data_IF_690746800516
#
_entry.id   IF_690746800516
#
_cell.length_a   1.000
_cell.length_b   1.000
_cell.length_c   1.000
_cell.angle_alpha   90.00
_cell.angle_beta   90.00
_cell.angle_gamma   90.00
#
_symmetry.space_group_name_H-M   'P 1'
#
loop_
_entity.id
_entity.type
_entity.pdbx_description
1 polymer ?
#
# COMPACT_ATOMS: atom_id res chain seq x y z
N UNK A 1 30.07 -17.25 -14.77
CA UNK A 1 28.68 -17.42 -14.45
C UNK A 1 27.84 -16.23 -15.95
N UNK A 2 26.59 -17.10 -16.45
CA UNK A 2 26.33 -16.80 -16.92
C UNK A 2 24.95 -15.92 -16.41
N UNK A 3 25.29 -14.66 -16.92
CA UNK A 3 23.74 -13.63 -16.85
C UNK A 3 23.16 -13.21 -17.89
N UNK A 4 22.02 -13.94 -17.48
CA UNK A 4 20.79 -13.72 -18.62
C UNK A 4 20.28 -12.28 -18.33
N UNK A 5 20.01 -10.53 -19.38
CA UNK A 5 19.32 -10.05 -18.65
C UNK A 5 18.45 -10.24 -19.15
N UNK A 6 17.23 -10.03 -17.99
CA UNK A 6 15.51 -10.27 -18.85
C UNK A 6 14.72 -8.39 -19.53
N UNK A 7 15.49 -7.39 -18.25
CA UNK A 7 15.06 -6.28 -18.97
C UNK A 7 15.98 -5.09 -18.65
N UNK A 8 15.89 -3.96 -18.92
CA UNK A 8 16.77 -2.75 -19.03
C UNK A 8 15.67 -1.67 -19.34
N UNK A 9 16.36 -0.72 -18.14
CA UNK A 9 15.58 0.59 -18.16
C UNK A 9 15.94 1.67 -17.00
N UNK A 10 16.07 2.65 -17.95
CA UNK A 10 16.41 4.03 -17.19
C UNK A 10 18.19 3.61 -16.65
N UNK A 11 18.41 3.90 -15.25
CA UNK A 11 19.48 3.19 -14.93
C UNK A 11 19.57 1.83 -14.28
N UNK A 12 18.21 0.96 -14.24
CA UNK A 12 18.14 -0.23 -13.68
C UNK A 12 18.10 -1.42 -14.53
N UNK A 13 18.94 -2.91 -14.43
CA UNK A 13 19.02 -3.65 -15.11
C UNK A 13 18.87 -4.78 -14.21
N UNK A 14 17.88 -5.82 -15.17
CA UNK A 14 16.91 -6.80 -14.28
C UNK A 14 17.70 -7.75 -15.06
N UNK A 15 18.29 -9.27 -14.02
CA UNK A 15 18.96 -10.57 -14.86
C UNK A 15 18.31 -11.78 -13.57
N UNK A 16 19.05 -12.58 -14.41
CA UNK A 16 18.95 -14.02 -13.93
C UNK A 16 20.40 -14.22 -13.31
N UNK A 17 20.65 -15.50 -13.09
CA UNK A 17 21.77 -15.68 -12.39
C UNK A 17 21.58 -17.89 -12.83
N UNK A 18 22.24 -17.78 -12.78
CA UNK A 18 22.25 -19.82 -13.24
C UNK A 18 22.06 -20.19 -11.83
N UNK A 19 22.39 -19.97 -10.49
CA UNK A 19 22.54 -20.28 -9.40
C UNK A 19 21.56 -19.90 -8.38
N UNK A 20 20.80 -18.76 -9.06
CA UNK A 20 20.08 -18.37 -7.85
C UNK A 20 18.48 -17.91 -8.58
N UNK A 21 17.61 -18.40 -7.33
CA UNK A 21 16.01 -18.69 -8.40
C UNK A 21 15.14 -17.62 -8.61
N UNK A 22 16.06 -16.50 -7.93
CA UNK A 22 14.98 -15.07 -7.93
C UNK A 22 15.79 -13.74 -8.73
N UNK A 23 15.43 -13.10 -10.14
CA UNK A 23 16.05 -12.36 -10.37
C UNK A 23 16.49 -11.25 -9.86
N UNK A 24 17.98 -10.66 -9.85
CA UNK A 24 18.58 -9.52 -9.50
C UNK A 24 17.85 -8.41 -10.35
N UNK A 25 17.25 -7.41 -8.88
CA UNK A 25 17.56 -5.99 -9.71
C UNK A 25 18.86 -5.05 -9.74
N UNK A 26 19.59 -4.98 -10.76
CA UNK A 26 20.41 -4.13 -10.12
C UNK A 26 20.38 -2.54 -10.40
N UNK A 27 20.41 -1.46 -9.56
CA UNK A 27 20.41 -0.26 -9.96
C UNK A 27 22.19 0.59 -9.91
N UNK A 28 21.86 1.49 -11.08
CA UNK A 28 23.08 1.83 -10.96
C UNK A 28 23.26 3.27 -10.19
N UNK A 29 24.03 3.84 -9.71
CA UNK A 29 23.46 5.20 -9.13
C UNK A 29 24.20 5.68 -7.24
N UNK A 30 24.20 6.90 -7.61
CA UNK A 30 24.66 7.67 -6.11
C UNK A 30 23.49 8.54 -6.00
N UNK A 31 22.52 7.93 -5.09
CA UNK A 31 21.55 8.90 -4.30
C UNK A 31 22.21 10.11 -3.60
N UNK A 32 21.71 11.59 -4.07
CA UNK A 32 22.05 12.52 -3.21
C UNK A 32 21.49 12.48 -1.73
N UNK A 33 22.26 13.29 -0.85
CA UNK A 33 21.30 13.17 0.35
C UNK A 33 20.22 13.18 1.01
N UNK A 34 19.23 12.21 1.22
CA UNK A 34 17.93 11.98 1.11
C UNK A 34 17.27 11.17 2.70
N UNK A 35 15.96 11.57 3.36
CA UNK A 35 15.79 11.18 4.38
C UNK A 35 15.95 9.53 4.42
N UNK A 36 15.13 9.06 3.20
CA UNK A 36 15.44 7.66 2.88
C UNK A 36 17.09 6.71 2.69
N UNK A 37 17.62 7.67 2.67
CA UNK A 37 19.15 6.95 2.42
C UNK A 37 19.23 6.04 1.30
N UNK A 38 19.96 5.21 1.27
CA UNK A 38 20.37 4.67 0.17
C UNK A 38 19.23 3.74 -0.64
N UNK A 39 17.96 3.90 -0.16
CA UNK A 39 16.63 3.60 -0.05
C UNK A 39 16.06 4.07 -1.04
N UNK A 40 16.56 5.27 -1.30
CA UNK A 40 15.96 6.53 -1.89
C UNK A 40 15.44 6.17 -3.86
N UNK A 41 16.70 5.89 -4.29
CA UNK A 41 16.65 5.70 -5.63
C UNK A 41 15.18 4.29 -5.95
N UNK A 42 14.84 2.98 -4.76
CA UNK A 42 13.87 2.28 -5.09
C UNK A 42 12.88 3.04 -5.41
N UNK A 43 12.39 4.42 -3.96
CA UNK A 43 11.71 5.22 -4.38
C UNK A 43 10.71 5.80 -5.52
N UNK A 44 11.80 5.66 -6.81
CA UNK A 44 11.40 6.87 -7.94
C UNK A 44 11.01 5.55 -8.97
N UNK A 45 11.38 4.84 -8.94
CA UNK A 45 10.89 3.10 -9.46
C UNK A 45 9.47 3.21 -9.61
N UNK A 46 8.59 3.21 -10.34
CA UNK A 46 6.73 2.93 -10.60
C UNK A 46 6.98 1.34 -10.91
N UNK A 47 7.73 0.91 -11.38
CA UNK A 47 7.70 -0.61 -11.63
C UNK A 47 8.17 -1.73 -10.03
N UNK A 48 8.32 -0.83 -9.10
CA UNK A 48 8.18 -1.35 -7.50
C UNK A 48 6.89 -1.24 -7.08
N UNK A 49 6.81 -2.30 -6.38
CA UNK A 49 5.53 -2.39 -5.65
C UNK A 49 5.64 -2.37 -3.90
N UNK A 50 6.95 -3.24 -3.47
CA UNK A 50 7.85 -2.78 -2.42
C UNK A 50 8.75 -3.10 -2.18
N UNK A 51 8.98 -2.41 -0.94
CA UNK A 51 10.94 -2.39 -0.89
C UNK A 51 11.41 -3.30 0.72
N UNK A 52 12.06 -4.11 0.92
CA UNK A 52 11.63 -4.44 1.96
C UNK A 52 13.27 -4.54 2.65
N UNK A 53 13.85 -4.06 3.77
CA UNK A 53 14.91 -4.09 4.21
C UNK A 53 15.05 -4.88 5.54
N UNK A 54 16.03 -5.99 5.78
CA UNK A 54 16.01 -7.15 6.84
C UNK A 54 16.84 -7.13 7.68
N UNK A 55 17.62 -6.10 8.34
CA UNK A 55 18.67 -6.19 8.71
C UNK A 55 19.92 -6.07 7.48
N UNK A 56 21.50 -5.72 8.52
CA UNK A 56 22.54 -5.24 7.55
C UNK A 56 23.03 -6.11 7.16
N UNK A 57 22.71 -7.53 7.42
CA UNK A 57 23.24 -8.90 6.68
C UNK A 57 23.00 -9.56 5.24
N UNK A 58 21.82 -8.80 4.89
CA UNK A 58 20.99 -9.08 3.41
C UNK A 58 20.95 -8.15 2.66
N UNK A 59 21.08 -8.25 1.71
CA UNK A 59 20.45 -6.47 0.68
C UNK A 59 19.12 -6.68 0.60
N UNK A 60 18.79 -5.55 0.34
CA UNK A 60 17.60 -5.17 0.42
C UNK A 60 16.73 -5.62 -0.86
N UNK A 61 15.26 -6.26 -0.65
CA UNK A 61 14.70 -6.94 -1.41
C UNK A 61 13.54 -5.82 -2.31
N UNK A 62 13.14 -6.05 -3.36
CA UNK A 62 12.06 -5.38 -4.09
C UNK A 62 10.83 -6.31 -4.53
N UNK A 63 9.48 -6.07 -4.61
CA UNK A 63 8.49 -6.89 -5.18
C UNK A 63 8.64 -5.80 -6.19
N UNK A 64 8.79 -6.45 -7.91
CA UNK A 64 8.76 -6.00 -9.08
C UNK A 64 7.48 -6.17 -9.08
N UNK A 65 6.82 -5.50 -10.15
CA UNK A 65 5.49 -5.73 -10.92
C UNK A 65 4.96 -7.00 -11.51
N UNK A 66 6.33 -7.20 -12.37
CA UNK A 66 6.34 -8.05 -13.85
C UNK A 66 6.73 -8.91 -13.37
N UNK A 67 7.91 -8.91 -12.20
CA UNK A 67 9.21 -9.85 -12.35
C UNK A 67 9.17 -10.35 -10.83
N UNK A 68 8.29 -10.26 -9.69
CA UNK A 68 7.67 -10.48 -8.61
C UNK A 68 9.06 -10.50 -7.64
N UNK A 69 9.78 -10.88 -6.88
CA UNK A 69 10.45 -10.74 -5.89
C UNK A 69 11.99 -11.00 -6.24
N UNK A 70 12.55 -9.67 -6.19
CA UNK A 70 14.09 -9.65 -6.55
C UNK A 70 15.01 -8.89 -5.65
N UNK A 71 15.73 -9.47 -5.51
CA UNK A 71 17.02 -9.62 -5.07
C UNK A 71 17.71 -7.94 -5.37
N UNK A 72 18.58 -7.07 -4.60
CA UNK A 72 18.58 -5.76 -5.35
C UNK A 72 20.72 -5.74 -4.85
N UNK A 73 21.16 -4.73 -5.61
CA UNK A 73 22.78 -4.43 -5.51
C UNK A 73 22.63 -3.49 -4.08
N UNK A 74 21.90 -3.58 -3.35
CA UNK A 74 21.87 -2.23 -2.59
C UNK A 74 21.95 -3.50 -0.91
N UNK A 75 23.28 -2.82 -0.20
CA UNK A 75 23.57 -2.80 1.12
C UNK A 75 23.72 -2.33 1.60
N UNK A 76 22.64 -2.19 3.08
CA UNK A 76 22.59 -1.23 4.08
C UNK A 76 23.03 -1.80 5.56
N UNK A 77 24.09 -1.39 6.04
CA UNK A 77 24.46 -1.28 7.47
C UNK A 77 23.34 -1.18 8.89
N UNK A 78 23.73 -2.05 9.80
CA UNK A 78 22.21 -1.32 10.98
C UNK A 78 22.35 -0.06 11.09
N UNK A 79 23.37 0.51 11.25
CA UNK A 79 23.35 1.92 11.90
C UNK A 79 22.44 2.89 10.54
N UNK A 80 22.70 2.75 9.78
CA UNK A 80 21.92 3.66 8.19
C UNK A 80 20.30 2.85 8.50
N UNK A 81 20.27 1.73 8.29
CA UNK A 81 19.16 1.37 8.33
C UNK A 81 18.09 1.73 9.75
N UNK A 82 18.70 2.01 10.61
CA UNK A 82 18.21 2.64 12.14
C UNK A 82 18.03 3.67 11.62
N UNK A 83 18.60 4.71 11.10
CA UNK A 83 18.56 6.08 11.01
C UNK A 83 17.84 6.42 9.86
N UNK A 84 17.78 5.73 8.81
CA UNK A 84 16.39 6.03 8.14
C UNK A 84 15.22 5.27 8.77
N UNK A 85 15.01 4.31 9.25
CA UNK A 85 13.40 3.98 9.89
C UNK A 85 13.33 4.82 11.25
N UNK A 86 14.23 5.55 11.88
CA UNK A 86 13.54 7.08 12.64
C UNK A 86 13.35 7.99 11.80
N UNK A 87 14.47 8.48 11.08
CA UNK A 87 13.93 9.66 9.73
C UNK A 87 12.19 9.32 9.68
N UNK A 88 12.00 8.08 8.53
CA UNK A 88 10.65 7.65 7.99
C UNK A 88 9.21 7.44 9.26
N UNK A 89 9.74 7.32 10.49
CA UNK A 89 9.01 6.97 11.56
C UNK A 89 8.83 8.44 12.36
N UNK A 90 9.77 9.35 11.84
CA UNK A 90 8.75 10.56 12.17
C UNK A 90 7.61 11.55 11.47
N UNK A 91 8.27 10.92 9.90
CA UNK A 91 6.55 11.50 9.60
C UNK A 91 5.77 10.77 10.00
N UNK A 92 5.34 9.69 10.79
CA UNK A 92 4.18 9.01 11.37
C UNK A 92 4.12 9.80 12.64
N UNK A 93 4.76 10.42 12.99
CA UNK A 93 4.23 11.25 14.29
C UNK A 93 4.62 10.20 15.41
N UNK A 94 5.63 8.67 14.82
CA UNK A 94 5.85 7.71 16.12
C UNK A 94 7.16 7.44 16.73
N UNK A 95 6.98 8.05 18.43
CA UNK A 95 8.37 7.98 19.10
C UNK A 95 9.06 6.68 18.84
N UNK A 96 9.71 6.53 18.27
CA UNK A 96 10.42 4.78 17.76
C UNK A 96 11.70 5.03 18.18
N UNK A 97 11.83 4.16 18.99
CA UNK A 97 13.00 3.33 19.89
C UNK A 97 12.72 2.47 21.09
N UNK A 98 13.36 2.62 21.62
CA UNK A 98 13.38 1.15 23.36
C UNK A 98 13.55 1.79 25.04
N UNK A 99 13.20 2.70 24.52
CA UNK A 99 13.19 3.79 25.97
C UNK A 99 11.61 4.08 25.98
N UNK A 100 11.75 4.66 27.82
CA UNK A 100 10.22 5.08 28.55
C UNK A 100 9.63 5.95 27.19
N UNK A 101 8.50 5.56 26.94
CA UNK A 101 7.38 6.72 26.20
C UNK A 101 7.81 6.10 24.56
N UNK A 102 8.37 5.34 24.18
CA UNK A 102 9.16 4.88 22.84
C UNK A 102 8.59 3.78 22.19
N UNK A 103 8.41 3.70 21.44
CA UNK A 103 7.78 2.07 20.90
C UNK A 103 8.64 1.13 19.77
N UNK A 104 8.94 -0.23 19.59
CA UNK A 104 10.36 -0.26 18.59
C UNK A 104 9.77 -1.44 17.33
N UNK A 105 8.30 -0.77 16.94
CA UNK A 105 7.35 -0.81 16.19
C UNK A 105 6.60 0.33 15.43
N UNK A 106 6.43 0.66 14.18
CA UNK A 106 5.66 1.44 13.68
C UNK A 106 5.30 1.13 12.36
N UNK A 107 4.04 1.83 12.04
CA UNK A 107 3.24 1.66 11.26
C UNK A 107 3.10 3.23 10.72
N UNK A 108 2.66 3.24 9.39
CA UNK A 108 2.60 4.68 8.92
C UNK A 108 2.52 5.31 7.79
N UNK A 109 2.20 6.33 7.14
CA UNK A 109 1.94 6.38 5.79
C UNK A 109 2.83 7.32 5.29
N UNK A 110 3.88 7.71 4.47
CA UNK A 110 4.47 8.43 3.97
C UNK A 110 3.97 9.89 3.33
N UNK A 111 4.56 10.70 3.16
CA UNK A 111 3.49 11.85 2.67
C UNK A 111 3.19 11.44 0.83
N UNK A 112 4.40 10.69 0.35
CA UNK A 112 3.66 10.34 -0.90
C UNK A 112 2.48 9.46 -0.75
N UNK A 113 1.73 8.97 0.23
CA UNK A 113 0.77 7.92 0.42
C UNK A 113 1.08 6.44 0.55
N UNK A 114 2.73 6.32 0.50
CA UNK A 114 3.58 5.07 0.70
C UNK A 114 2.74 4.44 2.14
N UNK A 115 3.02 3.15 2.22
CA UNK A 115 2.76 2.58 3.62
C UNK A 115 3.72 1.53 4.01
N UNK A 116 4.40 2.16 5.34
CA UNK A 116 5.37 1.46 5.86
C UNK A 116 5.48 0.86 7.19
N UNK A 117 5.46 -0.23 7.30
CA UNK A 117 6.22 -0.47 8.39
C UNK A 117 7.15 -1.23 9.21
N UNK A 118 7.60 -0.59 10.47
CA UNK A 118 9.38 -0.92 10.66
C UNK A 118 9.32 -1.29 11.98
N UNK A 119 10.50 -2.38 12.49
CA UNK A 119 11.16 -2.60 13.15
C UNK A 119 12.27 -2.25 14.00
N UNK A 120 12.27 -2.23 15.46
CA UNK A 120 13.95 -2.38 15.77
C UNK A 120 14.43 -2.71 17.00
N UNK A 121 15.65 -3.14 16.68
CA UNK A 121 15.55 -4.21 18.12
C UNK A 121 15.20 -3.89 20.09
N UNK A 122 14.27 -4.43 20.48
CA UNK A 122 14.93 -5.72 20.55
C UNK A 122 13.49 -6.95 20.00
N UNK A 123 12.71 -6.37 19.54
CA UNK A 123 11.69 -7.18 18.69
C UNK A 123 12.13 -7.44 17.35
N UNK A 124 12.90 -7.37 16.55
CA UNK A 124 14.11 -7.67 15.17
C UNK A 124 15.21 -7.78 15.56
N UNK A 125 15.73 -8.78 16.44
CA UNK A 125 16.69 -9.32 17.08
C UNK A 125 18.23 -9.11 16.40
N UNK A 126 17.59 -9.65 14.79
CA UNK A 126 18.91 -9.08 13.71
C UNK A 126 19.10 -7.99 12.96
N UNK A 127 18.41 -7.05 13.85
CA UNK A 127 18.77 -5.38 13.17
C UNK A 127 17.15 -4.61 12.97
N UNK A 128 17.24 -3.41 12.76
CA UNK A 128 16.12 -2.66 12.36
C UNK A 128 15.81 -3.53 10.43
N UNK A 129 14.28 -3.22 10.57
CA UNK A 129 13.75 -3.70 9.55
C UNK A 129 12.72 -2.74 9.02
N UNK A 130 12.29 -2.62 7.76
CA UNK A 130 11.63 -2.13 6.80
C UNK A 130 10.89 -2.45 5.91
N UNK A 131 9.40 -2.39 5.93
CA UNK A 131 8.58 -2.73 4.66
C UNK A 131 8.27 -1.74 3.97
N UNK A 132 8.03 -1.19 2.91
CA UNK A 132 7.61 0.07 2.27
C UNK A 132 6.89 -0.49 1.45
N UNK A 133 5.52 -0.35 1.17
CA UNK A 133 4.85 -1.00 0.07
C UNK A 133 4.65 0.44 -0.72
N UNK A 134 5.00 0.44 -1.98
CA UNK A 134 4.41 2.25 -2.46
C UNK A 134 2.78 2.02 -2.97
N UNK A 135 2.81 3.00 -3.00
CA UNK A 135 1.70 4.34 -3.26
C UNK A 135 1.83 4.53 -4.82
N UNK A 136 0.79 3.76 -5.53
CA UNK A 136 0.50 3.82 -7.11
C UNK A 136 -0.10 5.39 -7.15
N UNK A 137 0.63 6.10 -8.05
CA UNK A 137 -0.20 7.53 -8.52
C UNK A 137 -1.58 7.16 -9.60
N UNK A 138 -1.42 6.50 -10.43
CA UNK A 138 -2.19 5.91 -11.43
C UNK A 138 -2.89 4.88 -11.19
N UNK A 139 -3.89 5.05 -10.39
CA UNK A 139 -5.03 3.46 -10.14
C UNK A 139 -5.85 2.98 -11.60
N UNK A 140 -5.25 1.78 -11.51
CA UNK A 140 -6.07 0.93 -12.79
C UNK A 140 -7.63 1.01 -12.37
N UNK A 141 -7.98 0.97 -13.95
CA UNK A 141 -9.24 1.56 -14.67
C UNK A 141 -10.20 0.44 -14.86
N UNK A 142 -11.76 0.27 -14.89
CA UNK A 142 -12.19 -0.95 -15.44
C UNK A 142 -11.60 -1.18 -16.90
N UNK A 143 -11.10 -0.45 -17.59
CA UNK A 143 -10.74 -0.51 -19.19
C UNK A 143 -9.51 -1.43 -18.89
N UNK A 144 -8.66 -0.99 -17.67
CA UNK A 144 -7.26 -2.10 -17.44
C UNK A 144 -7.66 -3.35 -17.38
N UNK A 145 -8.14 -3.54 -16.78
CA UNK A 145 -8.82 -5.31 -15.69
C UNK A 145 -9.28 -5.68 -17.26
N UNK A 146 -10.54 -5.01 -18.66
CA UNK A 146 -10.93 -5.56 -18.94
C UNK A 146 -9.58 -5.74 -20.42
N UNK A 147 -8.35 -5.13 -20.46
CA UNK A 147 -7.47 -5.18 -21.40
C UNK A 147 -6.17 -6.39 -20.58
N UNK A 148 -6.77 -6.76 -19.37
CA UNK A 148 -5.80 -8.16 -18.81
C UNK A 148 -6.62 -9.04 -18.44
N UNK A 149 -8.10 -9.36 -19.36
CA UNK A 149 -8.34 -10.09 -19.13
C UNK A 149 -8.94 -10.42 -17.64
N UNK A 150 -8.98 -9.69 -16.76
CA UNK A 150 -9.42 -10.28 -15.26
C UNK A 150 -11.23 -10.09 -15.41
N UNK A 151 -11.83 -9.04 -16.30
CA UNK A 151 -13.23 -9.07 -16.72
C UNK A 151 -12.89 -9.14 -18.18
N UNK A 152 -14.76 -9.78 -18.52
CA UNK A 152 -14.84 -8.94 -20.23
C UNK A 152 -15.55 -7.80 -19.64
N UNK A 153 -15.93 -6.90 -20.95
CA UNK A 153 -17.08 -6.06 -21.28
C UNK A 153 -17.92 -6.00 -20.89
N UNK A 154 -18.71 -7.48 -20.89
CA UNK A 154 -19.90 -7.72 -20.87
C UNK A 154 -20.06 -7.70 -19.15
N UNK A 155 -19.24 -8.15 -18.34
CA UNK A 155 -19.38 -8.23 -16.88
C UNK A 155 -19.15 -6.50 -16.82
N UNK A 156 -18.32 -6.14 -17.13
CA UNK A 156 -17.62 -4.68 -16.75
C UNK A 156 -19.03 -3.87 -16.94
N UNK A 157 -19.71 -3.80 -18.08
CA UNK A 157 -21.68 -3.13 -17.76
C UNK A 157 -22.02 -3.40 -17.35
N UNK A 158 -22.39 -4.98 -16.81
CA UNK A 158 -23.00 -5.06 -16.02
C UNK A 158 -22.75 -4.29 -14.70
N UNK A 159 -21.62 -4.48 -14.19
CA UNK A 159 -20.83 -4.05 -12.55
C UNK A 159 -21.89 -2.60 -12.73
N UNK A 160 -21.35 -1.77 -13.81
CA UNK A 160 -21.76 -0.10 -14.22
C UNK A 160 -23.26 0.10 -14.12
N UNK A 161 -23.96 -0.56 -14.51
CA UNK A 161 -25.35 -0.34 -14.21
C UNK A 161 -26.14 -0.84 -13.19
N UNK A 162 -25.33 -1.95 -12.09
CA UNK A 162 -26.02 -2.31 -10.86
C UNK A 162 -25.08 -1.20 -9.90
N UNK A 163 -23.89 -0.88 -10.14
CA UNK A 163 -23.10 0.12 -9.24
C UNK A 163 -24.22 1.50 -9.38
N UNK A 164 -24.58 2.04 -10.31
CA UNK A 164 -25.14 3.45 -10.89
C UNK A 164 -26.71 3.04 -10.57
N UNK A 165 -27.38 2.12 -10.82
CA UNK A 165 -28.60 1.61 -10.16
C UNK A 165 -29.60 2.16 -11.22
N UNK A 166 -29.36 2.92 -12.39
CA UNK A 166 -30.25 3.43 -13.32
C UNK A 166 -31.50 4.28 -12.95
N UNK A 167 -31.14 5.55 -11.34
CA UNK A 167 -32.18 5.68 -10.52
C UNK A 167 -33.34 4.97 -10.18
N UNK A 168 -33.18 3.54 -9.92
CA UNK A 168 -33.77 2.92 -8.77
C UNK A 168 -32.77 2.38 -7.66
N UNK A 169 -32.54 1.40 -7.22
CA UNK A 169 -31.53 1.05 -6.10
C UNK A 169 -30.34 0.23 -6.77
N UNK A 170 -29.45 0.85 -6.44
CA UNK A 170 -28.16 0.41 -6.73
C UNK A 170 -27.67 -1.12 -6.17
N UNK A 171 -26.97 -2.06 -6.13
CA UNK A 171 -26.64 -3.25 -5.72
C UNK A 171 -25.36 -3.14 -4.25
N UNK A 172 -25.42 -3.58 -3.60
CA UNK A 172 -24.55 -3.70 -2.69
C UNK A 172 -23.74 -4.99 -2.88
N UNK A 173 -22.62 -4.70 -3.28
CA UNK A 173 -21.33 -5.71 -3.55
C UNK A 173 -20.74 -6.30 -2.07
N UNK A 174 -20.12 -7.10 -1.87
CA UNK A 174 -18.93 -7.91 -1.25
C UNK A 174 -17.64 -8.49 -2.78
N UNK A 175 -16.53 -8.21 -2.29
CA UNK A 175 -15.23 -8.31 -3.00
C UNK A 175 -14.88 -9.32 -2.05
N UNK A 176 -14.51 -10.79 -2.15
CA UNK A 176 -14.18 -11.54 -1.35
C UNK A 176 -12.57 -12.29 -2.36
N UNK A 177 -11.22 -12.36 -1.48
CA UNK A 177 -10.36 -12.81 -1.95
C UNK A 177 -9.43 -13.02 -1.15
N UNK A 178 -7.89 -13.96 -1.67
CA UNK A 178 -7.30 -13.97 -0.96
C UNK A 178 -6.14 -12.34 -0.71
N UNK A 179 -5.20 -12.64 -0.17
CA UNK A 179 -4.49 -11.54 0.12
C UNK A 179 -3.82 -11.39 -1.80
N UNK A 180 -3.30 -10.30 -2.31
CA UNK A 180 -3.00 -9.84 -3.59
C UNK A 180 -3.56 -10.33 -4.53
N UNK A 181 -5.14 -10.59 -4.21
CA UNK A 181 -6.01 -11.05 -4.93
C UNK A 181 -6.28 -9.92 -6.44
N UNK A 182 -6.00 -8.89 -5.59
CA UNK A 182 -6.76 -7.47 -6.48
C UNK A 182 -7.91 -6.77 -5.98
N UNK A 183 -8.14 -7.75 -4.86
CA UNK A 183 -9.32 -6.55 -4.27
C UNK A 183 -9.67 -5.50 -4.22
N UNK A 184 -8.56 -4.37 -3.75
CA UNK A 184 -8.71 -3.38 -3.21
C UNK A 184 -8.60 -2.44 -4.99
N UNK A 185 -7.61 -3.03 -5.64
CA UNK A 185 -8.10 -2.44 -7.52
C UNK A 185 -9.24 -2.68 -8.03
N UNK A 186 -9.96 -3.69 -7.79
CA UNK A 186 -11.57 -3.94 -8.35
C UNK A 186 -12.39 -3.28 -7.86
N UNK A 187 -12.03 -3.32 -6.27
CA UNK A 187 -13.40 -1.77 -5.39
C UNK A 187 -12.84 -0.27 -5.75
N UNK A 188 -11.67 -0.01 -6.20
CA UNK A 188 -11.33 1.25 -6.70
C UNK A 188 -11.86 1.35 -8.17
N UNK A 189 -11.52 0.48 -9.18
CA UNK A 189 -12.40 0.40 -10.45
C UNK A 189 -13.48 0.57 -10.38
N UNK A 190 -14.51 -0.51 -9.24
CA UNK A 190 -15.75 -0.35 -9.09
C UNK A 190 -16.36 1.12 -8.44
N UNK A 191 -15.44 1.63 -7.75
CA UNK A 191 -15.91 2.85 -7.21
C UNK A 191 -15.95 4.13 -8.13
N UNK A 192 -14.91 4.27 -9.09
CA UNK A 192 -15.23 5.35 -10.40
C UNK A 192 -16.43 4.99 -11.20
N UNK A 193 -17.70 3.78 -11.03
CA UNK A 193 -18.87 3.63 -11.59
C UNK A 193 -20.09 4.23 -10.74
N UNK A 194 -19.87 5.11 -9.52
CA UNK A 194 -20.15 5.94 -8.66
C UNK A 194 -20.73 7.21 -9.18
N UNK A 195 -22.20 7.24 -9.34
CA UNK A 195 -22.33 9.00 -10.00
C UNK A 195 -21.79 10.30 -9.73
N UNK A 196 -21.15 10.84 -10.14
CA UNK A 196 -20.41 12.16 -9.63
C UNK A 196 -21.17 12.92 -8.83
N UNK A 197 -22.51 13.32 -8.85
CA UNK A 197 -23.19 13.63 -8.02
C UNK A 197 -23.17 13.02 -6.74
N UNK A 198 -23.38 12.42 -6.45
CA UNK A 198 -23.59 11.02 -5.34
C UNK A 198 -22.28 11.24 -3.96
N UNK A 199 -22.48 11.23 -3.05
CA UNK A 199 -22.02 11.73 -2.09
C UNK A 199 -20.94 10.20 -1.59
N UNK A 200 -20.11 10.16 -1.94
CA UNK A 200 -19.05 9.00 -1.51
C UNK A 200 -18.46 9.11 -0.27
N UNK A 201 -18.34 8.15 0.30
CA UNK A 201 -17.88 8.05 1.91
C UNK A 201 -16.55 6.84 2.08
N UNK A 202 -15.74 6.85 1.90
CA UNK A 202 -14.65 4.92 2.34
C UNK A 202 -14.35 5.55 3.60
N UNK A 203 -14.11 4.04 4.52
CA UNK A 203 -13.99 3.73 5.47
C UNK A 203 -12.67 2.87 5.25
N UNK A 204 -11.76 2.80 5.81
CA UNK A 204 -10.33 2.15 5.67
C UNK A 204 -9.32 2.28 7.16
N UNK A 205 -8.90 1.02 7.15
CA UNK A 205 -8.00 0.48 8.14
C UNK A 205 -6.78 1.69 7.74
N UNK A 206 -6.08 1.31 6.36
CA UNK A 206 -5.22 2.21 5.85
C UNK A 206 -5.83 3.24 4.62
N UNK A 207 -6.01 4.10 4.22
CA UNK A 207 -6.71 4.46 3.17
C UNK A 207 -5.56 4.26 1.89
N UNK A 208 -6.27 3.03 0.87
CA UNK A 208 -5.23 2.87 -0.10
C UNK A 208 -6.24 3.09 -1.51
N UNK A 209 -7.78 3.12 -1.32
CA UNK A 209 -8.74 3.60 -1.92
C UNK A 209 -8.43 5.04 -3.06
N UNK A 210 -8.40 4.72 -3.96
CA UNK A 210 -8.11 5.66 -5.52
C UNK A 210 -8.98 6.26 -5.84
N UNK A 211 -10.65 6.54 -5.50
CA UNK A 211 -11.62 6.78 -6.21
C UNK A 211 -11.13 8.41 -6.86
N UNK A 212 -11.78 8.62 -8.28
CA UNK A 212 -11.53 9.82 -9.02
C UNK A 212 -12.94 10.31 -9.32
N UNK A 213 -13.00 10.77 -7.81
CA UNK A 213 -14.79 11.39 -7.34
C UNK A 213 -14.90 12.77 -6.90
N UNK A 214 -15.77 13.58 -7.46
CA UNK A 214 -16.00 14.98 -7.26
C UNK A 214 -16.10 15.27 -5.45
N UNK A 215 -17.15 14.68 -5.21
CA UNK A 215 -17.47 14.61 -3.56
C UNK A 215 -17.53 13.22 -3.15
N UNK A 216 -16.40 13.00 -2.48
CA UNK A 216 -15.60 12.06 -1.73
C UNK A 216 -14.88 12.30 -0.78
N UNK A 217 -15.24 11.76 0.12
CA UNK A 217 -14.84 11.94 1.78
C UNK A 217 -14.45 10.75 2.37
N UNK A 218 -13.05 10.77 2.75
CA UNK A 218 -12.23 9.57 3.25
C UNK A 218 -12.16 9.42 4.90
N UNK A 219 -12.37 8.02 5.39
CA UNK A 219 -12.20 8.10 6.83
C UNK A 219 -11.19 7.12 6.90
N UNK A 220 -10.13 6.98 7.84
CA UNK A 220 -9.28 6.14 8.40
C UNK A 220 -8.78 5.79 9.73
N UNK A 221 -9.29 4.45 10.36
CA UNK A 221 -8.72 4.23 11.54
C UNK A 221 -7.77 4.84 11.77
N UNK A 222 -6.99 5.05 13.18
CA UNK A 222 -6.09 4.98 13.97
C UNK A 222 -5.96 4.05 14.98
N UNK A 223 -4.86 4.07 15.25
CA UNK A 223 -4.73 3.31 16.43
C UNK A 223 -4.17 3.71 17.78
N UNK A 224 -4.29 3.80 19.16
CA UNK A 224 -4.02 3.82 20.46
C UNK A 224 -2.55 4.36 19.95
N UNK A 225 -2.47 5.84 20.60
CA UNK A 225 -0.97 6.36 20.64
C UNK A 225 -0.30 6.16 22.00
N UNK A 226 1.00 5.78 22.52
CA UNK A 226 1.69 5.41 23.33
C UNK A 226 1.90 7.19 24.62
N UNK A 227 1.19 8.52 23.59
CA UNK A 227 0.65 9.51 24.40
C UNK A 227 -1.11 9.48 25.53
N UNK A 228 -1.17 8.31 24.47
CA UNK A 228 -2.69 7.94 25.14
C UNK A 228 -4.08 8.32 24.63
N UNK A 229 -3.40 9.14 23.37
CA UNK A 229 -4.65 9.45 22.45
C UNK A 229 -5.40 8.32 21.85
N UNK A 230 -6.48 7.94 22.36
CA UNK A 230 -7.85 6.85 22.06
C UNK A 230 -7.11 6.36 20.70
N UNK A 231 -7.59 5.01 20.55
CA UNK A 231 -8.45 4.28 19.36
C UNK A 231 -9.60 5.38 18.43
N UNK A 232 -9.38 5.10 17.52
CA UNK A 232 -10.72 5.29 16.48
C UNK A 232 -10.75 4.21 15.47
N UNK A 233 -11.48 3.19 15.93
CA UNK A 233 -12.10 2.14 14.81
C UNK A 233 -12.44 1.75 13.90
N UNK A 234 -12.89 1.02 12.82
CA UNK A 234 -13.40 0.73 11.75
C UNK A 234 -15.29 0.78 11.82
N UNK A 235 -15.30 0.53 13.71
CA UNK A 235 -16.92 0.91 13.83
C UNK A 235 -17.14 1.93 14.02
N UNK A 236 -16.17 2.97 14.63
CA UNK A 236 -16.48 4.01 15.19
C UNK A 236 -16.37 5.17 13.85
N UNK A 237 -15.60 4.58 13.05
CA UNK A 237 -15.69 5.47 11.59
C UNK A 237 -16.92 5.25 10.85
N UNK A 238 -17.36 3.95 10.60
CA UNK A 238 -19.12 3.73 10.25
C UNK A 238 -20.04 4.15 10.99
N UNK A 239 -19.86 4.43 12.56
CA UNK A 239 -20.80 4.85 12.97
C UNK A 239 -20.73 6.61 12.73
N UNK A 240 -20.05 7.16 12.71
CA UNK A 240 -19.83 8.31 12.08
C UNK A 240 -20.77 8.91 10.54
N UNK A 241 -19.63 8.01 9.94
CA UNK A 241 -20.22 7.98 8.84
C UNK A 241 -22.22 7.94 7.88
N UNK A 242 -22.33 7.30 9.12
CA UNK A 242 -24.07 7.15 8.92
C UNK A 242 -24.77 8.39 8.72
N UNK A 243 -24.16 9.52 9.86
CA UNK A 243 -25.00 10.61 10.25
C UNK A 243 -24.06 11.92 9.09
N UNK A 244 -23.07 11.09 8.18
CA UNK A 244 -22.50 12.23 7.34
C UNK A 244 -23.17 12.65 5.73
N UNK A 245 -24.65 11.62 5.87
CA UNK A 245 -25.69 11.75 4.72
C UNK A 245 -24.76 10.78 3.27
N UNK A 246 -24.06 10.00 4.00
CA UNK A 246 -24.25 9.30 2.41
C UNK A 246 -24.59 8.57 1.08
N UNK A 247 -24.59 9.21 0.52
CA UNK A 247 -25.22 8.22 -0.96
C UNK A 247 -24.58 6.91 -1.28
N UNK A 248 -23.45 6.64 -1.22
CA UNK A 248 -22.57 5.20 -1.04
C UNK A 248 -21.56 5.01 0.05
N UNK A 249 -21.19 4.21 0.88
CA UNK A 249 -20.27 3.79 1.82
C UNK A 249 -19.13 3.14 0.82
N UNK A 250 -18.27 2.85 1.04
CA UNK A 250 -17.60 1.50 0.54
C UNK A 250 -16.35 1.62 1.94
N UNK A 251 -15.97 0.43 2.40
CA UNK A 251 -15.52 -0.28 3.41
C UNK A 251 -13.54 -0.57 2.48
N UNK A 252 -13.13 -0.47 2.99
CA UNK A 252 -11.28 -1.32 2.62
C UNK A 252 -11.94 -2.60 2.46
N UNK A 253 -12.01 -2.98 3.80
CA UNK A 253 -12.42 -4.20 4.50
C UNK A 253 -12.73 -4.76 5.59
N UNK A 254 -13.10 -5.77 6.26
CA UNK A 254 -13.94 -6.12 6.85
C UNK A 254 -13.40 -7.82 7.65
N UNK A 255 -12.97 -7.46 9.08
CA UNK A 255 -12.30 -8.02 9.60
C UNK A 255 -13.10 -8.74 10.82
N UNK A 256 -14.29 -8.02 11.12
CA UNK A 256 -14.64 -7.93 12.45
C UNK A 256 -16.23 -7.56 13.19
N UNK A 257 -16.32 -7.20 14.24
CA UNK A 257 -18.01 -6.71 14.13
C UNK A 257 -18.46 -5.52 13.54
N UNK A 258 -17.78 -4.91 12.49
CA UNK A 258 -18.36 -3.33 11.65
C UNK A 258 -18.78 -4.50 10.39
N UNK A 259 -18.48 -5.19 10.46
CA UNK A 259 -19.90 -6.51 9.89
C UNK A 259 -20.89 -6.18 9.46
N UNK A 260 -21.53 -6.41 10.84
CA UNK A 260 -22.86 -5.93 11.01
C UNK A 260 -23.40 -4.54 11.49
N UNK A 261 -23.01 -3.68 11.03
CA UNK A 261 -22.74 -2.42 10.83
C UNK A 261 -23.53 -1.82 9.82
N UNK A 262 -22.67 -2.98 8.84
CA UNK A 262 -22.82 -2.83 7.47
C UNK A 262 -23.80 -3.22 6.29
N UNK A 263 -24.83 -4.36 7.35
CA UNK A 263 -25.98 -4.56 7.32
C UNK A 263 -27.01 -4.34 7.55
#
# INVERSE_FOLDING_TARGET
MSEQIIEQYGNVTIYTESNHPSPIYHVEGSVAPNPHGSLAVLFEDDNLEEVMYNGGTQCVKVAHREHGMCRTNIWINDEEGLQISKNIAAFTNVPLGDGPGMVPIFDGRLPDGSRVNGTIPPVSPDGPTLTIRKFKEDPLTIIDLVKFGTVNSRLAAMMWVWIEGLDSRPANFVIAGGTGSGKTTTLTCLGMYIPWHRRLLTVEDTAELQVYHDHWLRMETRRERPDGTPEVDMNDCLKSSLRMRPDRIIVGEVRGPEAATLL
#
